data_IF_001463661421
#
_entry.id   IF_001463661421
#
_cell.length_a   1.000
_cell.length_b   1.000
_cell.length_c   1.000
_cell.angle_alpha   90.00
_cell.angle_beta   90.00
_cell.angle_gamma   90.00
#
_symmetry.space_group_name_H-M   'P 1'
#
loop_
_entity.id
_entity.type
_entity.pdbx_description
1 polymer ?
#
# COMPACT_ATOMS: atom_id res chain seq x y z
N UNK A 1 -46.80 -9.36 -5.98
CA UNK A 1 -45.17 -8.43 -6.24
C UNK A 1 -45.41 -7.45 -5.30
N UNK A 2 -44.51 -7.48 -3.71
CA UNK A 2 -45.18 -6.38 -2.43
C UNK A 2 -44.51 -5.43 -2.99
N UNK A 3 -44.76 -4.12 -2.44
CA UNK A 3 -44.11 -3.14 -2.75
C UNK A 3 -42.54 -2.77 -2.27
N UNK A 4 -42.57 -3.82 -0.90
CA UNK A 4 -41.06 -3.92 -0.46
C UNK A 4 -39.90 -4.71 -1.38
N UNK A 5 -40.09 -5.58 -1.94
CA UNK A 5 -39.26 -6.19 -3.40
C UNK A 5 -38.91 -4.87 -4.07
N UNK A 6 -39.78 -4.17 -4.35
CA UNK A 6 -39.61 -3.49 -5.37
C UNK A 6 -38.64 -1.96 -5.36
N UNK A 7 -38.32 -1.79 -3.91
CA UNK A 7 -37.79 -1.11 -2.79
C UNK A 7 -36.21 -1.43 -2.86
N UNK A 8 -35.54 -2.79 -2.22
CA UNK A 8 -34.80 -4.06 -2.29
C UNK A 8 -33.92 -3.94 -3.64
N UNK A 9 -34.26 -4.24 -4.60
CA UNK A 9 -34.16 -4.07 -5.93
C UNK A 9 -33.51 -2.71 -6.37
N UNK A 10 -33.49 -2.08 -6.30
CA UNK A 10 -33.06 -0.35 -6.43
C UNK A 10 -31.61 -0.50 -6.35
N UNK A 11 -30.67 -0.75 -6.87
CA UNK A 11 -29.04 -0.71 -6.57
C UNK A 11 -29.27 0.90 -6.81
N UNK A 12 -28.19 1.46 -5.58
CA UNK A 12 -28.21 2.97 -5.06
C UNK A 12 -27.41 3.20 -6.16
N UNK A 13 -27.77 4.55 -6.63
CA UNK A 13 -26.94 5.40 -8.16
C UNK A 13 -26.36 6.29 -7.77
N UNK A 14 -26.23 6.71 -5.96
CA UNK A 14 -25.64 7.62 -5.64
C UNK A 14 -24.14 7.44 -4.64
N UNK A 15 -23.64 6.54 -4.91
CA UNK A 15 -22.43 6.26 -4.40
C UNK A 15 -21.44 6.94 -5.25
N UNK A 16 -20.39 7.82 -4.49
CA UNK A 16 -19.74 8.18 -4.92
C UNK A 16 -17.86 7.19 -5.52
N UNK A 17 -17.79 6.99 -6.44
CA UNK A 17 -16.64 6.02 -7.08
C UNK A 17 -15.45 6.96 -7.58
N UNK A 18 -14.62 7.17 -7.18
CA UNK A 18 -13.28 7.53 -8.18
C UNK A 18 -12.36 6.34 -8.12
N UNK A 19 -12.18 6.53 -9.34
CA UNK A 19 -10.83 5.24 -10.12
C UNK A 19 -10.03 5.89 -9.52
N UNK A 20 -9.02 5.42 -8.63
CA UNK A 20 -7.28 5.86 -8.46
C UNK A 20 -6.39 4.84 -8.76
N UNK A 21 -5.94 5.29 -9.39
CA UNK A 21 -4.49 4.68 -9.89
C UNK A 21 -3.94 3.53 -9.01
N UNK A 22 -3.83 2.69 -9.14
CA UNK A 22 -3.10 1.52 -8.05
C UNK A 22 -2.44 1.06 -8.65
N UNK A 23 -0.65 1.07 -8.43
CA UNK A 23 0.06 -0.12 -8.67
C UNK A 23 0.27 -1.33 -7.72
N UNK A 24 0.39 -2.56 -7.94
CA UNK A 24 1.11 -3.51 -7.07
C UNK A 24 2.35 -3.68 -7.40
N UNK A 25 3.09 -3.97 -6.30
CA UNK A 25 4.64 -4.31 -6.20
C UNK A 25 4.56 -5.97 -5.82
N UNK A 26 5.23 -6.78 -5.61
CA UNK A 26 5.18 -8.45 -5.55
C UNK A 26 5.64 -8.19 -3.97
N UNK A 27 4.72 -9.57 -3.37
CA UNK A 27 4.47 -9.02 -1.85
C UNK A 27 6.01 -9.67 -1.25
N UNK A 28 6.62 -8.81 -0.56
CA UNK A 28 7.55 -8.98 0.38
C UNK A 28 8.56 -7.36 0.21
N UNK A 29 9.41 -7.47 1.45
CA UNK A 29 10.25 -6.12 1.30
C UNK A 29 12.22 -6.37 0.91
N UNK A 30 12.28 -6.53 -0.02
CA UNK A 30 13.22 -6.64 -0.74
C UNK A 30 13.86 -4.95 -0.84
N UNK A 31 15.39 -5.16 -1.31
CA UNK A 31 16.34 -4.11 -1.66
C UNK A 31 15.89 -3.58 -3.29
N UNK A 32 15.13 -5.00 -3.77
CA UNK A 32 14.88 -4.44 -5.35
C UNK A 32 13.57 -3.81 -4.72
N UNK A 33 12.54 -4.05 -4.20
CA UNK A 33 11.35 -3.26 -3.25
C UNK A 33 11.59 -1.83 -3.47
N UNK A 34 12.66 -1.88 -2.50
CA UNK A 34 13.22 -0.54 -2.15
C UNK A 34 13.66 0.58 -2.85
N UNK A 35 14.19 0.15 -3.60
CA UNK A 35 15.03 0.32 -5.43
C UNK A 35 13.93 1.32 -6.25
N UNK A 36 12.78 0.44 -6.21
CA UNK A 36 11.87 0.06 -6.87
C UNK A 36 10.71 1.54 -6.66
N UNK A 37 10.47 1.59 -5.56
CA UNK A 37 9.16 2.46 -4.59
C UNK A 37 10.47 4.05 -4.80
N UNK A 38 11.95 3.87 -4.78
CA UNK A 38 12.54 5.08 -4.85
C UNK A 38 12.59 5.92 -5.93
N UNK A 39 12.40 4.72 -7.30
CA UNK A 39 12.42 5.26 -8.28
C UNK A 39 11.31 5.64 -8.88
N UNK A 40 10.20 5.28 -8.96
CA UNK A 40 8.58 5.97 -8.85
C UNK A 40 8.80 6.99 -8.59
N UNK A 41 9.28 7.21 -7.03
CA UNK A 41 8.95 8.24 -6.44
C UNK A 41 10.42 9.71 -6.66
N UNK A 42 10.84 9.29 -7.96
CA UNK A 42 11.86 9.64 -8.19
C UNK A 42 12.67 10.90 -7.44
N UNK A 43 12.99 10.13 -6.12
CA UNK A 43 13.58 10.62 -5.02
C UNK A 43 15.28 10.94 -5.16
N UNK A 44 16.03 11.66 -4.50
CA UNK A 44 16.80 11.98 -4.91
C UNK A 44 18.06 10.71 -4.36
N UNK A 45 19.35 10.71 -4.59
CA UNK A 45 20.41 9.61 -4.46
C UNK A 45 20.75 9.38 -3.47
N UNK A 46 20.34 10.10 -2.39
CA UNK A 46 21.08 10.64 -0.93
C UNK A 46 19.60 9.55 -0.15
N UNK A 47 18.53 9.64 -0.37
CA UNK A 47 17.06 9.13 0.20
C UNK A 47 17.14 7.81 -0.17
N UNK A 48 17.38 7.17 -1.41
CA UNK A 48 18.00 5.42 -1.68
C UNK A 48 18.94 5.28 -0.83
N UNK A 49 20.40 5.84 -0.61
CA UNK A 49 21.11 5.30 0.09
C UNK A 49 20.33 4.92 1.26
N UNK A 50 19.55 6.42 2.07
CA UNK A 50 19.16 6.15 3.85
C UNK A 50 18.44 5.00 3.56
N UNK A 51 17.48 4.96 2.75
CA UNK A 51 16.48 3.85 2.76
C UNK A 51 17.16 2.30 2.37
N UNK A 52 18.21 2.36 1.65
CA UNK A 52 18.56 0.83 1.90
C UNK A 52 19.65 0.79 3.24
N UNK A 53 20.32 1.95 3.77
CA UNK A 53 21.31 1.77 5.56
C UNK A 53 19.95 1.15 6.34
N UNK A 54 18.61 1.57 6.26
CA UNK A 54 17.33 1.71 7.39
C UNK A 54 17.61 -0.09 6.98
N UNK A 55 16.72 -0.16 6.03
CA UNK A 55 16.72 -1.50 5.17
C UNK A 55 17.44 -2.37 6.10
N UNK A 56 19.08 -2.10 5.77
CA UNK A 56 20.09 -3.33 6.18
C UNK A 56 20.34 -3.37 7.66
N UNK A 57 19.65 -2.06 7.75
CA UNK A 57 19.74 -2.44 9.61
C UNK A 57 18.68 -3.09 10.39
N UNK A 58 17.65 -2.74 9.95
CA UNK A 58 16.16 -3.39 10.12
C UNK A 58 16.57 -4.92 9.91
N UNK A 59 17.01 -5.35 9.30
CA UNK A 59 17.56 -6.60 8.88
C UNK A 59 18.33 -7.25 9.54
N UNK A 60 18.99 -6.41 10.96
CA UNK A 60 19.70 -7.33 11.77
C UNK A 60 18.90 -7.11 13.60
N UNK A 61 17.61 -6.71 13.52
CA UNK A 61 16.96 -6.32 14.61
C UNK A 61 16.20 -7.31 14.80
N UNK A 62 16.05 -7.34 15.85
CA UNK A 62 14.77 -8.02 16.53
C UNK A 62 13.82 -7.81 16.75
N UNK A 63 12.60 -8.04 16.16
CA UNK A 63 11.33 -7.93 16.40
C UNK A 63 10.98 -7.75 17.96
N UNK A 64 10.53 -6.64 18.28
CA UNK A 64 10.57 -6.38 20.03
C UNK A 64 8.74 -7.54 20.08
N UNK A 65 9.33 -8.46 21.07
CA UNK A 65 8.29 -9.41 21.53
C UNK A 65 7.23 -8.60 22.55
N UNK A 66 7.88 -7.83 23.33
CA UNK A 66 6.78 -6.81 24.21
C UNK A 66 6.97 -5.29 24.15
N UNK A 67 6.17 -4.80 23.64
CA UNK A 67 5.80 -3.03 24.18
C UNK A 67 5.13 -3.32 25.58
N UNK A 68 4.82 -2.39 26.44
CA UNK A 68 4.00 -2.30 27.66
C UNK A 68 2.54 -2.70 26.64
#
# INVERSE_FOLDING_TARGET
MSTAEILTNREYKYGWVTDIESETIPRGLSEDTVRLISAKKNEPAWMLEFRLKAYRHWLTMKEPRRWP
#
